data_IF_202862313665
#
_entry.id   IF_202862313665
#
_cell.length_a   1.000
_cell.length_b   1.000
_cell.length_c   1.000
_cell.angle_alpha   90.00
_cell.angle_beta   90.00
_cell.angle_gamma   90.00
#
_symmetry.space_group_name_H-M   'P 1'
#
loop_
_entity.id
_entity.type
_entity.pdbx_description
1 polymer ?
#
# COMPACT_ATOMS: atom_id res chain seq x y z
N UNK A 1 -58.42 -10.49 -46.36
CA UNK A 1 -57.59 -11.61 -46.03
C UNK A 1 -56.06 -11.13 -46.07
N UNK A 2 -55.22 -10.65 -45.41
CA UNK A 2 -54.41 -10.17 -45.41
C UNK A 2 -53.27 -9.92 -44.38
N UNK A 3 -53.89 -9.96 -43.20
CA UNK A 3 -53.61 -9.72 -41.79
C UNK A 3 -53.14 -10.41 -40.70
N UNK A 4 -53.76 -11.77 -41.20
CA UNK A 4 -53.44 -13.19 -40.71
C UNK A 4 -51.91 -13.57 -40.92
N UNK A 5 -50.90 -13.02 -41.86
CA UNK A 5 -49.94 -13.27 -42.33
C UNK A 5 -48.45 -12.35 -41.79
N UNK A 6 -48.83 -11.04 -40.66
CA UNK A 6 -48.08 -10.05 -40.60
C UNK A 6 -47.90 -10.40 -39.57
N UNK A 7 -48.81 -10.95 -38.37
CA UNK A 7 -48.56 -11.38 -37.12
C UNK A 7 -47.42 -12.02 -36.58
N UNK A 8 -47.12 -13.52 -37.33
CA UNK A 8 -46.37 -14.47 -36.88
C UNK A 8 -44.87 -13.74 -37.21
N UNK A 9 -44.47 -13.11 -38.14
CA UNK A 9 -43.80 -12.35 -38.70
C UNK A 9 -43.13 -10.85 -37.86
N UNK A 10 -43.83 -10.73 -37.33
CA UNK A 10 -43.59 -9.37 -36.31
C UNK A 10 -42.91 -10.09 -34.89
N UNK A 11 -43.83 -11.03 -34.52
CA UNK A 11 -43.75 -11.61 -33.24
C UNK A 11 -42.23 -12.41 -33.21
N UNK A 12 -41.58 -13.30 -34.59
CA UNK A 12 -40.11 -13.27 -34.79
C UNK A 12 -39.27 -12.41 -34.94
N UNK A 13 -39.71 -11.53 -35.47
CA UNK A 13 -38.55 -10.38 -35.68
C UNK A 13 -38.51 -9.66 -33.88
N UNK A 14 -39.44 -9.56 -32.77
CA UNK A 14 -39.26 -9.06 -31.92
C UNK A 14 -38.51 -9.93 -31.22
N UNK A 15 -38.68 -11.47 -31.13
CA UNK A 15 -38.14 -12.13 -30.41
C UNK A 15 -36.64 -12.27 -31.03
N UNK A 16 -36.16 -12.38 -32.20
CA UNK A 16 -34.45 -12.04 -32.54
C UNK A 16 -34.02 -10.66 -32.33
N UNK A 17 -34.48 -9.92 -31.91
CA UNK A 17 -34.25 -8.58 -32.02
C UNK A 17 -33.89 -8.60 -30.16
N UNK A 18 -34.75 -9.32 -29.47
CA UNK A 18 -34.53 -9.59 -27.94
C UNK A 18 -33.24 -10.16 -27.49
N UNK A 19 -32.75 -11.85 -28.81
CA UNK A 19 -32.33 -12.68 -28.09
C UNK A 19 -30.67 -11.98 -28.67
N UNK A 20 -30.60 -10.80 -29.81
CA UNK A 20 -29.93 -10.25 -30.15
C UNK A 20 -28.91 -9.09 -29.36
N UNK A 21 -30.01 -8.49 -28.71
CA UNK A 21 -30.05 -7.77 -27.39
C UNK A 21 -29.32 -8.49 -26.26
N UNK A 22 -29.87 -9.94 -25.87
CA UNK A 22 -29.31 -10.28 -24.59
C UNK A 22 -27.70 -10.46 -24.87
N UNK A 23 -27.05 -11.52 -26.14
CA UNK A 23 -26.50 -11.69 -26.54
C UNK A 23 -24.92 -10.55 -26.62
N UNK A 24 -25.46 -9.60 -27.13
CA UNK A 24 -25.02 -8.32 -26.61
C UNK A 24 -24.42 -7.70 -25.61
N UNK A 25 -25.30 -8.11 -25.02
CA UNK A 25 -24.97 -7.19 -23.20
C UNK A 25 -24.13 -8.42 -22.87
N UNK A 26 -24.21 -10.14 -22.75
CA UNK A 26 -23.67 -11.02 -22.40
C UNK A 26 -22.22 -10.94 -22.71
N UNK A 27 -22.08 -10.08 -24.25
CA UNK A 27 -20.15 -9.34 -24.72
C UNK A 27 -19.77 -8.38 -24.00
N UNK A 28 -20.61 -7.53 -22.93
CA UNK A 28 -19.51 -6.93 -22.04
C UNK A 28 -18.81 -7.14 -21.91
N UNK A 29 -17.62 -7.01 -21.82
CA UNK A 29 -16.28 -7.46 -21.48
C UNK A 29 -16.33 -6.44 -19.59
N UNK A 30 -16.30 -7.90 -18.88
CA UNK A 30 -16.18 -7.85 -17.08
C UNK A 30 -14.78 -6.88 -17.29
N UNK A 31 -15.29 -5.13 -17.31
CA UNK A 31 -13.96 -4.56 -16.69
C UNK A 31 -13.61 -5.14 -15.58
N UNK A 32 -12.32 -6.06 -15.79
CA UNK A 32 -11.65 -6.33 -14.79
C UNK A 32 -10.93 -4.86 -14.01
N UNK A 33 -11.12 -4.51 -12.89
CA UNK A 33 -10.99 -3.78 -11.72
C UNK A 33 -9.21 -3.64 -11.91
N UNK A 34 -9.08 -2.36 -12.14
CA UNK A 34 -7.62 -2.55 -12.85
C UNK A 34 -6.81 -2.47 -11.53
N UNK A 35 -5.88 -3.31 -10.68
CA UNK A 35 -5.10 -3.30 -9.29
C UNK A 35 -4.82 -2.41 -9.00
N UNK A 36 -4.36 -1.18 -8.26
CA UNK A 36 -3.77 -0.02 -8.22
C UNK A 36 -2.24 -0.47 -8.07
N UNK A 37 -0.99 0.17 -8.41
CA UNK A 37 -0.23 -0.69 -8.55
C UNK A 37 0.47 -0.35 -7.44
N UNK A 38 0.38 0.23 -6.12
CA UNK A 38 0.88 -0.06 -5.11
C UNK A 38 0.26 -1.02 -4.01
N UNK A 39 -0.83 -1.52 -4.65
CA UNK A 39 -1.37 -2.83 -4.34
C UNK A 39 -0.62 -4.21 -5.05
N UNK A 40 0.38 -4.05 -5.50
CA UNK A 40 0.88 -5.07 -6.46
C UNK A 40 2.43 -5.66 -5.85
N UNK A 41 2.64 -6.58 -5.89
CA UNK A 41 3.81 -6.81 -5.03
C UNK A 41 5.31 -6.11 -5.89
N UNK A 42 6.36 -5.97 -5.85
CA UNK A 42 6.95 -5.89 -6.00
C UNK A 42 8.11 -6.29 -7.39
N UNK A 43 8.36 -5.64 -8.53
CA UNK A 43 8.87 -6.87 -9.41
C UNK A 43 9.61 -8.23 -9.20
N UNK A 44 9.55 -8.99 -9.48
CA UNK A 44 10.18 -10.44 -9.36
C UNK A 44 9.56 -11.34 -7.70
N UNK A 45 8.51 -10.30 -6.72
CA UNK A 45 8.07 -10.95 -6.12
C UNK A 45 6.73 -11.50 -6.39
N UNK A 46 6.41 -12.72 -5.80
CA UNK A 46 5.32 -13.45 -5.95
C UNK A 46 3.70 -12.81 -4.77
N UNK A 47 4.24 -12.84 -3.94
CA UNK A 47 3.74 -12.32 -2.68
C UNK A 47 4.54 -10.93 -1.67
N UNK A 48 3.85 -10.31 -1.48
CA UNK A 48 4.08 -8.94 -0.66
C UNK A 48 3.24 -8.93 0.60
N UNK A 49 3.79 -8.00 1.61
CA UNK A 49 3.14 -6.85 2.45
C UNK A 49 3.31 -5.81 2.37
N UNK A 50 2.34 -4.93 1.74
CA UNK A 50 2.36 -3.39 2.47
C UNK A 50 1.62 -3.09 3.11
N UNK A 51 2.22 -1.90 3.43
CA UNK A 51 1.63 -0.83 4.61
C UNK A 51 1.92 0.45 4.22
N UNK A 52 0.91 1.09 4.69
CA UNK A 52 0.80 2.56 5.01
C UNK A 52 0.63 2.88 6.39
N UNK A 53 2.32 3.64 6.55
CA UNK A 53 2.26 3.91 8.25
C UNK A 53 2.57 5.38 8.16
N UNK A 54 2.73 5.31 9.36
CA UNK A 54 3.00 6.71 9.86
C UNK A 54 3.67 6.70 11.46
N UNK A 55 4.76 7.55 10.82
CA UNK A 55 5.88 7.06 12.34
C UNK A 55 6.32 7.58 13.43
N UNK A 56 4.25 8.44 14.20
CA UNK A 56 4.55 8.93 15.18
C UNK A 56 3.02 7.80 15.58
N UNK A 57 2.41 7.46 14.94
CA UNK A 57 1.09 6.36 15.33
C UNK A 57 1.75 5.21 16.21
N UNK A 58 1.07 5.65 17.31
CA UNK A 58 1.13 4.46 18.23
C UNK A 58 1.08 2.94 17.61
N UNK A 59 -0.15 2.69 16.90
CA UNK A 59 -0.70 1.34 16.24
C UNK A 59 0.78 1.03 15.37
N UNK A 60 1.72 1.70 14.70
CA UNK A 60 1.54 1.29 13.64
C UNK A 60 3.44 0.83 14.23
N UNK A 61 3.83 1.22 15.65
CA UNK A 61 5.19 1.32 16.29
C UNK A 61 4.50 -0.03 16.89
N UNK A 62 3.18 -0.42 17.22
CA UNK A 62 2.95 -1.73 17.82
C UNK A 62 3.04 -2.95 16.85
N UNK A 63 2.74 -2.75 15.65
CA UNK A 63 2.83 -3.80 14.87
C UNK A 63 3.87 -3.86 13.80
N UNK A 64 4.76 -2.82 13.75
CA UNK A 64 5.99 -2.98 12.64
C UNK A 64 6.79 -3.82 13.22
N UNK A 65 6.95 -4.38 14.34
CA UNK A 65 8.16 -5.32 14.79
C UNK A 65 7.26 -7.31 13.92
N UNK A 66 6.18 -7.21 13.76
CA UNK A 66 5.26 -8.12 13.88
C UNK A 66 5.45 -8.22 11.89
N UNK A 67 5.34 -7.37 11.27
CA UNK A 67 5.45 -7.22 9.87
C UNK A 67 6.96 -7.17 9.25
N UNK A 68 7.90 -7.13 10.12
CA UNK A 68 9.28 -7.39 9.67
C UNK A 68 9.53 -8.69 9.72
N UNK A 69 8.91 -9.12 11.27
CA UNK A 69 9.33 -10.63 11.52
C UNK A 69 8.68 -11.98 10.01
N UNK A 70 7.26 -11.18 10.07
CA UNK A 70 6.67 -11.98 8.89
C UNK A 70 7.48 -12.03 7.57
N UNK A 71 7.91 -10.58 7.19
CA UNK A 71 8.58 -10.61 5.95
C UNK A 71 9.98 -11.31 5.66
N UNK A 72 10.75 -11.66 7.20
CA UNK A 72 11.93 -11.95 7.08
C UNK A 72 11.46 -13.69 7.31
N UNK A 73 10.68 -14.13 7.80
CA UNK A 73 10.05 -15.81 7.80
C UNK A 73 9.47 -15.93 6.64
N UNK A 74 9.00 -14.98 6.03
CA UNK A 74 8.24 -15.28 4.56
C UNK A 74 9.43 -15.28 3.35
N UNK A 75 10.08 -14.80 3.68
CA UNK A 75 11.57 -13.96 2.69
C UNK A 75 10.64 -13.47 1.42
N UNK A 76 9.66 -12.52 2.04
CA UNK A 76 8.89 -11.73 0.71
C UNK A 76 8.99 -10.01 1.42
N UNK A 77 8.82 -9.08 0.02
CA UNK A 77 9.27 -7.76 0.79
C UNK A 77 7.95 -7.34 1.90
N UNK A 78 8.79 -6.47 2.27
CA UNK A 78 7.76 -5.69 3.24
C UNK A 78 7.76 -4.17 2.23
N UNK A 79 6.83 -3.94 1.38
CA UNK A 79 6.80 -1.99 0.83
C UNK A 79 5.94 -1.39 1.87
N UNK A 80 6.69 -0.35 2.52
CA UNK A 80 6.39 0.75 3.25
C UNK A 80 5.90 1.97 2.85
N UNK A 81 4.73 2.19 2.70
CA UNK A 81 4.40 3.94 2.44
C UNK A 81 4.06 4.67 3.50
N UNK A 82 4.77 6.15 2.87
CA UNK A 82 4.57 6.81 4.57
C UNK A 82 3.32 7.77 3.73
N UNK A 83 2.36 7.24 5.39
CA UNK A 83 1.28 8.09 5.62
C UNK A 83 1.21 9.27 6.49
N UNK A 84 1.90 10.22 7.06
CA UNK A 84 1.37 10.73 8.07
C UNK A 84 0.36 11.46 7.86
N UNK A 85 -0.38 11.39 9.15
CA UNK A 85 -1.81 11.34 9.65
C UNK A 85 -1.57 13.46 10.16
N UNK A 86 -2.29 14.72 9.72
CA UNK A 86 -2.67 16.00 9.98
C UNK A 86 -2.17 16.34 11.64
N UNK A 87 -2.72 14.96 12.40
CA UNK A 87 -2.65 15.28 13.71
C UNK A 87 -1.50 15.26 14.13
N UNK A 88 -0.38 14.58 13.37
CA UNK A 88 0.96 13.87 14.07
C UNK A 88 1.78 14.68 13.62
N UNK A 89 2.23 15.64 14.61
CA UNK A 89 3.37 17.18 14.14
C UNK A 89 4.66 16.82 13.94
N UNK A 90 5.13 15.75 14.19
CA UNK A 90 6.79 15.61 14.05
C UNK A 90 7.22 14.20 12.65
N UNK A 91 5.75 14.04 12.41
CA UNK A 91 5.29 12.16 11.39
C UNK A 91 6.32 12.53 10.07
N UNK A 92 5.67 13.48 9.11
CA UNK A 92 6.19 14.08 8.06
C UNK A 92 7.64 13.94 8.13
N UNK A 93 8.08 15.10 9.00
CA UNK A 93 9.37 15.14 9.16
C UNK A 93 10.77 13.90 9.26
N UNK A 94 9.63 13.34 10.02
CA UNK A 94 10.24 11.76 10.13
C UNK A 94 10.67 10.87 8.74
N UNK A 95 9.54 10.94 8.89
CA UNK A 95 9.42 10.14 7.15
C UNK A 95 10.54 10.90 6.48
N UNK A 96 10.30 12.12 5.82
CA UNK A 96 11.60 12.42 5.30
C UNK A 96 13.14 12.59 5.83
N UNK A 97 13.16 12.01 6.97
CA UNK A 97 14.42 11.77 7.44
C UNK A 97 14.82 9.99 7.08
N UNK A 98 13.53 9.58 7.35
CA UNK A 98 13.82 8.10 6.79
C UNK A 98 14.36 8.05 5.04
N UNK A 99 13.51 8.97 4.21
CA UNK A 99 13.83 8.90 2.77
C UNK A 99 15.42 9.38 2.77
N UNK A 100 15.85 10.27 3.88
CA UNK A 100 17.35 10.07 3.45
C UNK A 100 18.09 9.31 3.74
N UNK A 101 17.66 8.54 5.24
CA UNK A 101 18.12 7.63 5.51
C UNK A 101 18.71 6.09 4.08
N UNK A 102 16.98 6.06 3.26
CA UNK A 102 16.81 5.15 2.26
C UNK A 102 17.77 5.43 1.62
N UNK A 103 18.17 6.89 1.07
CA UNK A 103 19.52 7.36 -0.29
C UNK A 103 20.78 6.27 0.23
N UNK A 104 21.12 6.07 1.20
CA UNK A 104 22.70 4.98 1.93
C UNK A 104 22.22 3.86 1.62
N UNK A 105 20.92 3.11 2.03
CA UNK A 105 20.68 1.56 1.82
C UNK A 105 18.95 1.70 2.00
N UNK A 106 18.32 0.76 2.22
CA UNK A 106 17.16 0.41 2.46
C UNK A 106 17.19 0.03 3.79
N UNK A 107 18.38 -1.07 3.79
CA UNK A 107 18.87 -1.29 4.97
C UNK A 107 18.70 -0.47 6.22
N UNK A 108 19.53 0.70 6.47
CA UNK A 108 19.62 2.31 7.02
C UNK A 108 18.45 2.75 7.14
N UNK A 109 17.46 2.95 5.85
CA UNK A 109 16.35 3.35 6.00
C UNK A 109 15.45 2.88 6.95
N UNK A 110 15.51 1.45 6.60
CA UNK A 110 14.69 0.97 8.11
C UNK A 110 15.47 0.47 8.96
N UNK A 111 16.37 0.71 9.69
CA UNK A 111 16.63 0.63 10.68
C UNK A 111 16.60 1.90 11.32
N UNK A 112 16.26 2.99 10.79
CA UNK A 112 16.35 4.61 11.47
C UNK A 112 14.45 4.15 11.28
N UNK A 113 13.31 3.87 10.35
CA UNK A 113 12.25 3.82 10.91
C UNK A 113 11.82 2.55 12.32
N UNK A 114 12.83 1.32 12.63
CA UNK A 114 12.52 0.76 13.51
C UNK A 114 13.04 1.14 15.01
N UNK A 115 14.03 2.62 14.94
CA UNK A 115 14.90 3.06 16.11
C UNK A 115 13.53 4.11 16.37
N UNK A 116 12.95 4.73 15.31
CA UNK A 116 11.75 5.69 15.68
C UNK A 116 10.58 4.77 16.42
N UNK A 117 10.46 3.74 15.84
CA UNK A 117 8.73 3.31 16.28
C UNK A 117 9.55 2.61 17.77
N UNK A 118 10.32 2.59 18.04
CA UNK A 118 11.11 2.05 19.36
C UNK A 118 11.17 3.07 20.19
N UNK A 119 11.44 4.57 19.49
CA UNK A 119 11.18 5.73 20.91
C UNK A 119 10.69 6.98 20.19
N UNK A 120 9.56 6.53 20.24
CA UNK A 120 8.24 7.30 20.03
C UNK A 120 7.74 8.20 20.68
N UNK A 121 7.73 7.53 22.21
CA UNK A 121 7.15 8.36 23.40
C UNK A 121 8.19 9.05 24.05
N UNK A 122 9.74 9.37 23.02
CA UNK A 122 10.75 10.09 23.66
C UNK A 122 11.03 10.99 22.45
N UNK A 123 10.34 10.92 21.19
CA UNK A 123 10.87 11.74 20.31
C UNK A 123 9.49 12.94 19.92
N UNK A 124 10.01 14.56 20.33
CA UNK A 124 9.36 15.36 20.03
C UNK A 124 9.50 16.01 18.74
N UNK A 125 8.36 17.19 18.33
CA UNK A 125 9.14 18.29 16.99
C UNK A 125 10.64 18.82 17.65
N UNK A 126 10.80 18.99 18.29
CA UNK A 126 11.83 19.75 19.12
C UNK A 126 13.32 18.63 19.09
N UNK A 127 13.38 17.60 18.96
CA UNK A 127 14.63 16.65 19.99
C UNK A 127 14.37 15.97 18.47
N UNK A 128 13.67 15.72 17.30
CA UNK A 128 13.66 14.71 16.18
C UNK A 128 15.35 14.54 15.25
N UNK A 129 15.41 16.16 15.35
CA UNK A 129 16.48 16.11 14.43
C UNK A 129 17.94 16.04 15.19
N UNK A 130 18.09 15.59 16.89
CA UNK A 130 19.23 15.55 17.39
C UNK A 130 18.73 14.29 17.60
N UNK A 131 17.59 13.58 17.86
CA UNK A 131 17.47 12.44 17.34
C UNK A 131 18.24 11.76 16.24
N UNK A 132 17.74 11.77 14.95
CA UNK A 132 17.92 11.72 13.90
C UNK A 132 19.75 11.75 13.65
N UNK A 133 20.12 12.88 14.06
CA UNK A 133 21.66 12.91 14.32
C UNK A 133 22.82 12.14 14.97
N UNK A 134 22.35 11.41 15.95
CA UNK A 134 22.42 10.16 17.34
C UNK A 134 22.92 9.49 16.25
N UNK A 135 21.51 8.70 15.66
CA UNK A 135 21.46 7.59 14.54
C UNK A 135 22.43 7.63 13.27
N UNK A 136 22.42 8.76 12.65
CA UNK A 136 23.62 9.10 11.98
C UNK A 136 24.56 8.70 12.61
N UNK A 137 25.63 9.05 13.44
CA UNK A 137 26.40 9.30 13.90
C UNK A 137 27.08 7.88 14.43
N UNK A 138 25.85 7.10 15.05
CA UNK A 138 26.01 5.71 15.38
C UNK A 138 26.12 4.94 14.11
N UNK A 139 25.58 5.13 13.23
CA UNK A 139 25.77 4.67 12.08
C UNK A 139 26.74 4.89 11.23
N UNK A 140 27.33 6.17 10.93
CA UNK A 140 28.82 6.21 10.74
C UNK A 140 28.34 6.86 9.47
N UNK A 141 27.28 7.94 9.23
CA UNK A 141 26.61 8.55 8.06
C UNK A 141 26.45 10.02 9.00
N UNK A 142 27.10 10.73 7.20
CA UNK A 142 26.98 11.95 7.58
C UNK A 142 25.75 12.42 7.42
N UNK A 143 24.91 13.13 8.34
CA UNK A 143 23.70 14.07 8.05
C UNK A 143 23.86 15.37 8.24
N UNK A 144 23.61 16.42 6.78
CA UNK A 144 23.46 17.74 6.80
C UNK A 144 22.62 18.33 7.47
N UNK A 145 23.19 19.45 7.88
CA UNK A 145 22.16 20.63 8.53
C UNK A 145 20.69 20.25 8.07
N UNK A 146 20.52 20.66 6.33
CA UNK A 146 19.68 20.75 5.89
C UNK A 146 19.13 19.26 5.08
N UNK A 147 18.68 18.52 5.16
CA UNK A 147 18.66 17.26 4.65
C UNK A 147 18.18 17.14 3.36
N UNK A 148 17.29 17.74 3.05
CA UNK A 148 16.14 17.40 2.05
C UNK A 148 16.22 19.33 1.28
N UNK A 149 17.24 19.85 0.91
CA UNK A 149 17.04 21.37 0.31
C UNK A 149 16.10 21.82 -0.96
N UNK A 150 16.35 20.67 -1.81
CA UNK A 150 15.22 20.74 -3.03
C UNK A 150 13.56 20.30 -2.84
N UNK A 151 13.35 19.58 -1.87
CA UNK A 151 12.39 18.96 -1.30
C UNK A 151 12.22 17.98 -1.78
N UNK A 152 12.85 17.43 -2.87
CA UNK A 152 12.91 16.20 -2.91
C UNK A 152 12.15 14.82 -2.37
N UNK A 153 13.08 14.82 -1.25
CA UNK A 153 12.64 13.66 -0.17
C UNK A 153 11.22 13.87 0.47
N UNK A 154 10.88 14.79 0.56
CA UNK A 154 9.52 15.40 1.27
C UNK A 154 8.49 14.95 -0.50
N UNK A 155 9.00 15.51 -1.68
CA UNK A 155 8.41 15.22 -2.77
C UNK A 155 7.80 13.89 -2.62
N UNK A 156 8.22 12.59 -2.38
CA UNK A 156 8.24 11.64 -2.18
C UNK A 156 7.35 10.76 -1.30
N UNK A 157 7.63 11.70 -0.02
CA UNK A 157 6.30 11.76 0.92
C UNK A 157 5.21 11.69 0.85
N UNK A 158 5.08 13.15 -0.01
CA UNK A 158 3.84 13.29 -0.44
C UNK A 158 3.13 12.54 -1.21
N UNK A 159 4.17 11.96 -2.53
CA UNK A 159 3.55 11.03 -3.27
C UNK A 159 2.92 9.44 -2.82
N UNK A 160 3.49 9.39 -1.66
CA UNK A 160 2.95 8.27 -0.90
C UNK A 160 1.46 8.88 0.02
N UNK A 161 1.82 9.63 0.21
CA UNK A 161 0.26 10.12 0.78
C UNK A 161 -0.37 10.12 -0.18
N UNK A 162 -0.44 10.85 -1.13
CA UNK A 162 -1.46 11.03 -2.34
C UNK A 162 -2.15 9.40 -2.94
N UNK A 163 -0.99 8.63 -3.16
CA UNK A 163 -1.45 7.02 -3.10
C UNK A 163 -2.35 6.83 -2.03
N UNK A 164 -1.98 6.83 -1.05
CA UNK A 164 -2.94 6.45 0.48
C UNK A 164 -4.13 7.06 0.37
N UNK A 165 -4.37 8.50 -0.61
CA UNK A 165 -5.51 8.99 -0.38
C UNK A 165 -6.61 8.70 -1.35
N UNK A 166 -5.73 8.05 -2.47
CA UNK A 166 -6.34 7.55 -3.98
C UNK A 166 -6.97 6.51 -3.81
N UNK A 167 -6.38 5.84 -2.59
CA UNK A 167 -6.93 4.45 -2.03
C UNK A 167 -7.71 4.59 -1.07
N UNK A 168 -8.26 5.64 -0.80
CA UNK A 168 -9.10 5.87 0.56
C UNK A 168 -8.95 5.46 2.53
N UNK A 169 -7.46 5.47 2.07
CA UNK A 169 -6.75 5.26 3.17
C UNK A 169 -7.22 6.32 4.24
N UNK A 170 -7.90 5.46 5.47
CA UNK A 170 -8.45 6.67 6.50
C UNK A 170 -7.98 6.60 7.77
N UNK A 171 -6.56 5.80 8.10
CA UNK A 171 -6.10 5.62 9.26
C UNK A 171 -4.83 4.73 9.30
N UNK A 172 -3.70 4.55 10.17
CA UNK A 172 -2.43 3.63 9.89
C UNK A 172 -2.71 2.70 11.49
N UNK A 173 -1.69 1.69 11.12
CA UNK A 173 -1.46 1.50 9.73
C UNK A 173 -2.94 0.64 9.48
N UNK A 174 -2.57 0.72 7.46
CA UNK A 174 -3.56 -0.04 7.08
C UNK A 174 -2.58 -0.81 6.15
N UNK A 175 -2.90 -2.51 6.04
CA UNK A 175 -1.87 -3.50 6.09
C UNK A 175 -2.34 -4.53 5.32
N UNK A 176 -1.88 -4.77 3.37
CA UNK A 176 -2.35 -5.54 2.83
C UNK A 176 -1.16 -6.59 2.80
N UNK A 177 -2.22 -7.60 2.56
CA UNK A 177 -1.05 -9.00 1.93
C UNK A 177 -1.53 -8.96 0.10
N UNK A 178 -0.36 -8.54 -1.00
CA UNK A 178 -0.31 -8.50 -2.03
C UNK A 178 0.14 -10.04 -2.85
N UNK A 179 -0.52 -9.79 -3.76
CA UNK A 179 -0.24 -11.48 -4.62
C UNK A 179 -0.21 -10.99 -6.23
N UNK A 180 0.88 -11.36 -7.00
CA UNK A 180 1.11 -11.54 -8.45
C UNK A 180 0.22 -12.25 -9.34
N UNK A 181 0.10 -13.39 -8.62
CA UNK A 181 -0.61 -14.91 -9.19
C UNK A 181 -2.06 -14.92 -9.50
N UNK A 182 -2.72 -14.45 -7.61
CA UNK A 182 -3.92 -14.14 -7.54
C UNK A 182 -4.89 -13.75 -8.49
N UNK A 183 -6.20 -14.84 -8.97
CA UNK A 183 -6.72 -14.01 -10.10
C UNK A 183 -8.48 -13.93 -9.11
N UNK A 184 -8.69 -12.90 -9.46
CA UNK A 184 -9.96 -12.20 -8.59
C UNK A 184 -9.43 -11.37 -7.68
N UNK A 185 -9.09 -11.66 -6.34
CA UNK A 185 -8.78 -10.64 -5.17
C UNK A 185 -7.22 -10.92 -5.21
N UNK A 186 -6.19 -10.35 -5.80
CA UNK A 186 -4.42 -10.01 -5.66
C UNK A 186 -4.37 -9.41 -4.94
N UNK A 187 -5.12 -8.85 -3.64
CA UNK A 187 -4.36 -8.28 -2.45
C UNK A 187 -5.99 -8.46 -0.93
N UNK A 188 -5.42 -8.47 -0.16
CA UNK A 188 -6.21 -8.43 0.55
C UNK A 188 -5.92 -7.86 1.89
N UNK A 189 -6.90 -7.02 2.64
CA UNK A 189 -6.24 -6.14 3.80
C UNK A 189 -6.41 -6.85 5.19
N UNK A 190 -5.41 -6.69 5.99
CA UNK A 190 -5.42 -6.97 7.41
C UNK A 190 -5.99 -5.99 8.56
N UNK A 191 -7.14 -6.57 8.63
CA UNK A 191 -7.80 -5.75 9.34
C UNK A 191 -7.59 -6.19 10.79
N UNK A 192 -7.16 -7.97 11.15
CA UNK A 192 -6.72 -8.22 12.34
C UNK A 192 -5.44 -8.82 12.00
N UNK A 193 -4.47 -8.26 12.78
CA UNK A 193 -3.13 -9.07 12.34
C UNK A 193 -2.53 -10.02 13.59
N UNK A 194 -3.25 -10.95 13.89
CA UNK A 194 -3.36 -12.34 14.34
C UNK A 194 -3.34 -13.29 13.25
N UNK A 195 -4.21 -12.67 12.09
CA UNK A 195 -4.62 -13.82 11.19
C UNK A 195 -3.58 -13.11 9.99
N UNK A 196 -2.03 -11.96 10.39
CA UNK A 196 -1.40 -12.11 8.77
C UNK A 196 -0.69 -13.14 8.36
N UNK A 197 -0.10 -14.06 9.41
CA UNK A 197 0.85 -15.31 8.82
C UNK A 197 -0.51 -16.05 7.99
N UNK A 198 -1.17 -16.21 8.37
CA UNK A 198 -2.64 -17.74 7.57
C UNK A 198 -2.95 -16.77 6.12
N UNK A 199 -2.87 -15.25 6.34
CA UNK A 199 -3.21 -14.68 4.84
C UNK A 199 -1.92 -14.42 4.00
N UNK A 200 -1.11 -14.87 4.27
CA UNK A 200 0.41 -15.02 3.50
C UNK A 200 0.39 -16.26 3.25
N UNK A 201 0.11 -17.12 3.94
CA UNK A 201 -0.13 -18.48 3.92
C UNK A 201 -0.77 -19.14 2.58
N UNK A 202 -2.17 -18.23 2.72
CA UNK A 202 -3.23 -17.97 1.41
C UNK A 202 -2.92 -17.45 0.01
N UNK A 203 -1.87 -16.74 0.28
CA UNK A 203 -1.92 -15.56 -1.01
C UNK A 203 -0.49 -16.47 -1.71
N UNK A 204 0.21 -17.19 -0.68
CA UNK A 204 1.42 -17.99 -1.06
C UNK A 204 1.23 -19.25 -2.21
N UNK A 205 -0.04 -20.09 -2.17
CA UNK A 205 -0.61 -21.06 -2.65
C UNK A 205 -1.58 -20.93 -3.69
N UNK A 206 -2.28 -20.29 -4.04
CA UNK A 206 -2.83 -19.40 -5.02
C UNK A 206 -1.59 -18.87 -6.31
#
# INVERSE_FOLDING_TARGET
MRIQLLLPRLVSLLLASLVLACLVLLCLPAFAEDVPEALRPPKGAQVAIVVFEDMQCPQCGRVAPLLEQASRTYKIPLVQHDFPLPAHNWSFEAAVLARYFDTHSKEVGNAFREAVFAHQLEITPQNLQQFAAKFATDNKIALPFVVDPEGKLAGLVRADKDVGVSLHIMHTPTIWVVSSKRTGRPYVEVTDTSQLYLMIDAMKKD
#
